data_IF_073289114686
#
_entry.id   IF_073289114686
#
_cell.length_a   1.000
_cell.length_b   1.000
_cell.length_c   1.000
_cell.angle_alpha   90.00
_cell.angle_beta   90.00
_cell.angle_gamma   90.00
#
_symmetry.space_group_name_H-M   'P 1'
#
loop_
_entity.id
_entity.type
_entity.pdbx_description
1 polymer ?
#
# COMPACT_ATOMS: atom_id res chain seq x y z
N UNK A 1 2.14 -29.35 29.94
CA UNK A 1 3.19 -30.03 29.13
C UNK A 1 1.90 -30.46 27.68
N UNK A 2 2.08 -29.40 26.75
CA UNK A 2 1.46 -29.60 25.22
C UNK A 2 2.33 -30.09 24.81
N UNK A 3 2.27 -31.29 24.20
CA UNK A 3 3.16 -31.89 22.88
C UNK A 3 3.31 -31.13 21.69
N UNK A 4 4.56 -30.44 22.14
CA UNK A 4 4.99 -29.62 20.49
C UNK A 4 5.04 -30.95 19.08
N UNK A 5 4.35 -30.46 18.63
CA UNK A 5 4.42 -31.50 17.11
C UNK A 5 5.50 -30.78 16.31
N UNK A 6 6.51 -31.50 16.29
CA UNK A 6 7.60 -31.15 15.74
C UNK A 6 7.68 -31.33 14.25
N UNK A 7 6.91 -31.05 13.70
CA UNK A 7 6.81 -31.31 12.24
C UNK A 7 8.38 -31.60 11.68
N UNK A 8 8.81 -33.03 11.36
CA UNK A 8 9.88 -33.78 10.70
C UNK A 8 10.93 -32.65 9.82
N UNK A 9 10.11 -31.78 8.93
CA UNK A 9 10.51 -31.66 7.41
C UNK A 9 9.56 -29.91 8.06
N UNK A 10 10.46 -29.01 7.68
CA UNK A 10 10.02 -27.60 8.05
C UNK A 10 9.11 -27.15 6.44
N UNK A 11 7.98 -27.66 6.26
CA UNK A 11 7.30 -27.67 4.85
C UNK A 11 6.92 -25.73 4.11
N UNK A 12 7.71 -25.22 5.00
CA UNK A 12 7.41 -23.92 5.22
C UNK A 12 8.77 -23.21 4.81
N UNK A 13 9.54 -23.78 3.94
CA UNK A 13 10.47 -23.11 3.26
C UNK A 13 10.49 -23.09 1.92
N UNK A 14 11.01 -22.28 1.20
CA UNK A 14 11.05 -21.97 -0.07
C UNK A 14 12.15 -22.10 -0.71
N UNK A 15 12.31 -23.17 -1.22
CA UNK A 15 13.04 -23.69 -2.21
C UNK A 15 13.37 -23.18 -3.44
N UNK A 16 14.48 -23.76 -3.82
CA UNK A 16 15.38 -23.05 -5.02
C UNK A 16 14.35 -23.63 -6.10
N UNK A 17 13.26 -24.76 -6.85
CA UNK A 17 12.76 -24.53 -7.44
C UNK A 17 11.71 -23.79 -7.46
N UNK A 18 11.33 -23.04 -6.08
CA UNK A 18 10.17 -22.26 -6.07
C UNK A 18 10.69 -20.57 -6.36
N UNK A 19 11.67 -20.82 -6.46
CA UNK A 19 12.41 -19.30 -7.26
C UNK A 19 12.54 -18.91 -8.77
N UNK A 20 12.22 -17.86 -9.60
CA UNK A 20 12.38 -17.25 -11.12
C UNK A 20 14.06 -16.97 -10.69
N UNK A 21 14.30 -17.08 -12.03
CA UNK A 21 15.76 -16.84 -12.48
C UNK A 21 16.38 -15.08 -12.10
N UNK A 22 15.54 -14.52 -12.20
CA UNK A 22 15.16 -12.81 -11.11
C UNK A 22 15.84 -13.04 -10.29
N UNK A 23 15.10 -14.01 -9.24
CA UNK A 23 15.64 -13.73 -7.47
C UNK A 23 17.04 -13.86 -7.73
N UNK A 24 17.81 -14.46 -8.66
CA UNK A 24 19.21 -14.41 -8.43
C UNK A 24 19.81 -13.57 -9.20
N UNK A 25 19.39 -12.59 -9.88
CA UNK A 25 19.68 -11.44 -10.71
C UNK A 25 19.59 -10.06 -9.53
N UNK A 26 18.61 -9.89 -9.15
CA UNK A 26 18.42 -8.96 -8.17
C UNK A 26 17.55 -9.70 -6.74
N UNK A 27 19.29 -9.12 -5.86
CA UNK A 27 18.71 -10.01 -4.70
C UNK A 27 18.68 -8.72 -3.29
N UNK A 28 18.95 -7.87 -3.57
CA UNK A 28 18.94 -6.71 -2.69
C UNK A 28 18.16 -5.34 -3.63
N UNK A 29 16.87 -5.39 -3.56
CA UNK A 29 16.02 -3.96 -4.19
C UNK A 29 16.76 -2.57 -3.17
N UNK A 30 17.22 -1.44 -4.21
CA UNK A 30 18.01 -0.38 -3.46
C UNK A 30 17.54 0.03 -2.05
N UNK A 31 17.65 -0.29 -0.86
CA UNK A 31 16.30 -0.41 0.16
C UNK A 31 17.20 1.05 1.10
N UNK A 32 18.13 1.28 0.22
CA UNK A 32 19.10 2.33 1.36
C UNK A 32 18.61 3.48 2.09
N UNK A 33 17.47 4.37 1.56
CA UNK A 33 16.64 4.99 2.78
C UNK A 33 15.27 5.11 2.39
N UNK A 34 14.27 5.38 3.38
CA UNK A 34 13.19 5.66 3.26
C UNK A 34 12.71 7.25 3.28
N UNK A 35 11.52 7.37 2.82
CA UNK A 35 11.14 8.92 2.65
C UNK A 35 9.65 9.21 3.33
N UNK A 36 9.47 8.18 4.05
CA UNK A 36 8.18 8.78 5.20
C UNK A 36 8.67 9.87 6.44
N UNK A 37 8.15 10.53 6.13
CA UNK A 37 8.98 11.16 7.64
C UNK A 37 7.32 11.43 8.72
N UNK A 38 6.73 11.42 8.56
CA UNK A 38 6.13 11.28 9.44
C UNK A 38 4.79 9.54 9.19
N UNK A 39 4.64 8.48 10.22
CA UNK A 39 4.27 7.28 10.27
C UNK A 39 2.59 7.70 10.04
N UNK A 40 1.93 6.75 9.17
CA UNK A 40 0.79 6.95 8.44
C UNK A 40 -0.07 5.86 9.87
N UNK A 41 -0.77 6.61 10.19
CA UNK A 41 -1.76 6.18 11.82
C UNK A 41 -3.28 5.40 10.87
N UNK A 42 -3.55 4.16 10.92
CA UNK A 42 -4.97 4.42 10.73
C UNK A 42 -5.94 4.46 11.79
N UNK A 43 -6.41 5.17 12.16
CA UNK A 43 -7.64 5.28 12.75
C UNK A 43 -8.79 4.41 12.60
N UNK A 44 -9.20 3.36 13.51
CA UNK A 44 -10.69 2.93 13.65
C UNK A 44 -10.96 3.79 14.83
N UNK A 45 -11.98 4.53 14.97
CA UNK A 45 -12.55 4.94 16.53
C UNK A 45 -14.02 3.97 16.52
N UNK A 46 -14.62 4.24 17.84
CA UNK A 46 -15.41 3.52 18.15
C UNK A 46 -16.83 4.12 16.86
N UNK A 47 -17.30 2.62 17.26
CA UNK A 47 -18.76 2.59 16.41
C UNK A 47 -19.53 4.16 16.58
N UNK A 48 -20.29 4.65 15.85
CA UNK A 48 -20.90 5.79 16.35
C UNK A 48 -22.53 5.53 16.95
N UNK A 49 -22.58 4.10 17.05
CA UNK A 49 -24.23 4.00 17.78
C UNK A 49 -23.89 3.45 19.17
N UNK A 50 -22.36 3.10 19.94
CA UNK A 50 -22.18 1.99 20.69
C UNK A 50 -21.32 3.11 21.66
N UNK A 51 -21.60 3.01 23.41
CA UNK A 51 -20.91 3.78 24.28
C UNK A 51 -19.62 3.26 24.25
N UNK A 52 -18.66 4.87 23.67
CA UNK A 52 -17.37 4.42 23.49
C UNK A 52 -16.77 3.65 24.88
N UNK A 53 -15.19 3.15 24.68
CA UNK A 53 -14.56 2.19 25.73
C UNK A 53 -13.68 3.36 26.68
N UNK A 54 -13.62 3.40 27.86
CA UNK A 54 -13.25 4.04 28.44
C UNK A 54 -11.38 3.36 28.15
N UNK A 55 -10.82 2.66 28.03
CA UNK A 55 -9.52 2.02 27.73
C UNK A 55 -9.21 2.52 26.77
N UNK A 56 -7.48 2.70 26.83
CA UNK A 56 -6.33 2.85 25.53
C UNK A 56 -7.00 2.50 24.58
N UNK A 57 -6.37 3.21 23.25
CA UNK A 57 -6.47 2.55 22.07
C UNK A 57 -5.50 1.56 22.25
N UNK A 58 -6.03 0.23 21.42
CA UNK A 58 -5.27 -0.37 20.60
C UNK A 58 -4.48 -0.32 19.89
N UNK A 59 -3.00 -0.14 20.19
CA UNK A 59 -2.15 0.55 19.40
C UNK A 59 -1.32 -1.12 18.56
N UNK A 60 -1.64 -1.17 17.44
CA UNK A 60 -0.48 -2.05 16.39
C UNK A 60 0.28 -1.62 15.61
N UNK A 61 1.43 -1.44 15.70
CA UNK A 61 2.63 -1.21 14.68
C UNK A 61 2.75 -2.48 13.46
N UNK A 62 2.18 -2.31 12.52
CA UNK A 62 1.77 -3.24 11.29
C UNK A 62 3.52 -3.07 10.50
N UNK A 63 4.44 -3.96 10.42
CA UNK A 63 5.60 -4.05 9.51
C UNK A 63 5.01 -4.55 8.37
N UNK A 64 5.27 -3.04 6.82
CA UNK A 64 4.30 -3.40 5.62
C UNK A 64 5.75 -2.61 4.56
N UNK A 65 5.58 -2.60 3.18
CA UNK A 65 5.98 -2.09 2.34
C UNK A 65 4.94 -1.88 1.45
N UNK A 66 5.36 -0.65 -0.10
CA UNK A 66 4.41 -0.62 -0.95
C UNK A 66 3.73 -1.89 -1.81
N UNK A 67 4.48 -2.35 -2.28
CA UNK A 67 4.32 -3.53 -2.51
C UNK A 67 3.47 -4.64 -2.14
N UNK A 68 3.24 -4.38 -0.76
CA UNK A 68 2.51 -5.21 0.09
C UNK A 68 1.24 -4.46 0.54
N UNK A 69 0.32 -3.89 -0.51
CA UNK A 69 -0.73 -3.12 -0.14
C UNK A 69 -2.02 -4.09 -0.06
N UNK A 70 -2.03 -4.88 -1.38
CA UNK A 70 -3.27 -6.23 -0.96
C UNK A 70 -3.04 -6.54 0.71
N UNK A 71 -1.98 -7.20 1.10
CA UNK A 71 -1.58 -7.15 2.53
C UNK A 71 -2.48 -6.55 3.40
N UNK A 72 -1.62 -5.49 3.06
CA UNK A 72 -2.12 -4.21 4.40
C UNK A 72 -3.75 -3.75 4.09
N UNK A 73 -4.50 -4.27 3.19
CA UNK A 73 -5.64 -3.37 2.86
C UNK A 73 -6.59 -5.10 3.72
N UNK A 74 -6.25 -5.79 3.80
CA UNK A 74 -6.88 -7.27 4.08
C UNK A 74 -6.23 -7.14 6.06
N UNK A 75 -5.54 -7.09 5.97
CA UNK A 75 -4.77 -6.71 7.54
C UNK A 75 -5.37 -6.11 8.18
N UNK A 76 -5.69 -5.21 8.06
CA UNK A 76 -7.31 -3.68 8.26
C UNK A 76 -8.31 -4.29 8.61
N UNK A 77 -8.72 -4.69 7.32
CA UNK A 77 -10.24 -5.14 7.10
C UNK A 77 -10.52 -6.18 8.54
N UNK A 78 -9.38 -7.42 8.50
CA UNK A 78 -9.69 -8.45 9.43
C UNK A 78 -9.95 -7.61 10.55
N UNK A 79 -9.06 -6.61 11.25
CA UNK A 79 -9.09 -6.17 12.55
C UNK A 79 -10.27 -5.33 12.18
N UNK A 80 -10.91 -4.74 11.67
CA UNK A 80 -12.45 -4.59 11.48
C UNK A 80 -13.63 -5.13 12.06
N UNK A 81 -13.07 -6.39 10.89
CA UNK A 81 -14.21 -7.30 11.35
C UNK A 81 -14.48 -8.18 12.80
N UNK A 82 -13.29 -7.96 13.73
CA UNK A 82 -13.61 -8.93 14.91
C UNK A 82 -13.09 -8.04 16.47
N UNK A 83 -12.86 -6.61 15.81
CA UNK A 83 -12.47 -6.05 16.84
C UNK A 83 -13.92 -5.25 17.81
N UNK A 84 -14.00 -4.76 19.13
CA UNK A 84 -14.74 -4.43 20.17
C UNK A 84 -15.10 -3.32 18.95
N UNK A 85 -16.55 -2.88 18.97
CA UNK A 85 -16.64 -2.01 18.19
C UNK A 85 -16.89 -1.06 19.06
N UNK A 86 -16.50 -0.57 20.48
CA UNK A 86 -16.78 0.34 21.37
C UNK A 86 -15.48 1.00 21.36
N UNK A 87 -14.35 0.00 21.14
CA UNK A 87 -12.90 0.96 21.41
C UNK A 87 -12.01 1.19 20.52
N UNK A 88 -11.30 2.23 20.88
CA UNK A 88 -9.99 2.65 19.57
C UNK A 88 -8.97 1.74 18.91
N UNK A 89 -8.68 1.74 17.75
CA UNK A 89 -7.70 0.89 17.27
C UNK A 89 -6.85 1.85 16.63
N UNK A 90 -5.60 1.98 17.12
CA UNK A 90 -4.66 3.00 15.76
C UNK A 90 -4.05 1.73 15.26
N UNK A 91 -3.52 1.91 14.05
CA UNK A 91 -2.85 0.70 12.92
C UNK A 91 -1.89 1.52 12.08
N UNK A 92 -0.62 1.59 12.93
CA UNK A 92 0.30 2.40 12.99
C UNK A 92 1.63 1.74 11.51
N UNK A 93 1.10 2.36 10.20
CA UNK A 93 2.02 1.65 9.37
C UNK A 93 3.36 2.03 9.26
N UNK A 94 4.51 1.02 9.66
CA UNK A 94 5.80 1.25 9.61
C UNK A 94 6.11 0.99 7.94
N UNK A 95 6.34 1.39 7.27
CA UNK A 95 6.76 1.70 6.01
C UNK A 95 7.85 2.38 5.55
N UNK A 96 8.89 2.45 4.91
CA UNK A 96 9.69 3.39 4.29
C UNK A 96 10.37 4.06 4.96
N UNK A 97 9.97 4.52 6.24
CA UNK A 97 10.68 4.96 7.38
C UNK A 97 11.67 5.89 7.48
N UNK A 98 11.93 7.45 6.89
CA UNK A 98 12.91 8.47 6.44
C UNK A 98 14.18 8.24 7.70
N UNK A 99 15.45 8.20 7.49
CA UNK A 99 16.03 8.44 8.36
C UNK A 99 16.66 6.99 8.74
N UNK A 100 16.16 5.83 8.52
CA UNK A 100 16.39 4.34 8.77
C UNK A 100 17.01 3.73 7.81
N UNK A 101 18.48 3.32 8.15
CA UNK A 101 19.37 2.69 6.65
C UNK A 101 18.41 1.14 7.05
N UNK A 102 17.88 0.33 5.48
CA UNK A 102 17.47 -0.90 5.62
C UNK A 102 18.51 -1.71 4.28
N UNK A 103 19.15 -0.90 4.58
CA UNK A 103 20.30 -2.25 3.21
C UNK A 103 20.32 -3.59 3.87
N UNK A 104 20.21 -4.72 3.54
CA UNK A 104 20.53 -6.08 3.84
C UNK A 104 19.31 -6.76 4.98
N UNK A 105 18.55 -6.19 4.99
CA UNK A 105 17.03 -6.56 5.24
C UNK A 105 16.36 -7.10 4.72
N UNK A 106 15.81 -8.60 5.51
CA UNK A 106 14.90 -9.15 4.53
C UNK A 106 13.83 -8.53 3.58
N UNK A 107 13.23 -7.86 4.50
CA UNK A 107 11.80 -7.60 4.29
C UNK A 107 11.86 -6.01 4.30
N UNK A 108 11.24 -4.86 3.83
CA UNK A 108 11.76 -4.02 3.99
C UNK A 108 11.11 -2.67 5.38
N UNK A 109 10.90 -4.03 6.47
CA UNK A 109 10.49 -3.30 8.05
C UNK A 109 10.89 -4.51 8.34
N UNK A 110 11.78 -5.08 8.39
CA UNK A 110 12.16 -6.34 9.31
C UNK A 110 13.31 -5.79 10.81
N UNK A 111 13.82 -4.83 10.92
CA UNK A 111 14.71 -3.75 12.36
C UNK A 111 13.34 -3.20 12.78
N UNK A 112 12.24 -2.53 12.26
CA UNK A 112 11.30 -1.35 12.77
C UNK A 112 10.53 -1.67 13.90
N UNK A 113 10.52 -3.14 14.14
CA UNK A 113 9.93 -3.58 15.54
C UNK A 113 11.19 -3.33 16.88
N UNK A 114 12.14 -2.67 16.67
CA UNK A 114 12.72 -2.52 17.47
C UNK A 114 12.67 -0.96 17.94
N UNK A 115 12.02 0.17 16.79
CA UNK A 115 12.10 1.12 17.34
C UNK A 115 10.45 1.37 18.17
N UNK A 116 10.05 0.61 17.83
CA UNK A 116 8.27 0.39 18.51
C UNK A 116 8.11 1.42 19.63
N UNK A 117 8.95 1.05 20.74
CA UNK A 117 9.24 1.98 21.74
C UNK A 117 9.22 3.21 21.71
N UNK A 118 10.02 3.51 21.42
CA UNK A 118 10.23 4.74 20.98
C UNK A 118 9.45 5.60 19.74
N UNK A 119 8.46 4.95 19.01
CA UNK A 119 7.45 5.40 18.35
C UNK A 119 6.20 5.73 18.76
N UNK A 120 5.95 4.57 19.76
CA UNK A 120 4.56 4.56 20.81
C UNK A 120 5.20 6.04 22.50
N UNK A 121 5.79 6.29 22.04
CA UNK A 121 6.28 7.22 23.02
C UNK A 121 7.19 6.89 24.10
N UNK A 122 8.10 6.08 24.32
CA UNK A 122 8.30 5.63 24.74
C UNK A 122 7.65 5.10 26.27
N UNK A 123 6.27 5.03 26.37
CA UNK A 123 5.41 4.37 27.36
C UNK A 123 4.10 3.75 26.78
N UNK A 124 3.05 2.68 27.87
CA UNK A 124 2.23 1.93 27.60
C UNK A 124 2.27 0.35 26.43
N UNK A 125 1.64 0.11 26.12
CA UNK A 125 1.37 -0.85 25.57
C UNK A 125 1.51 -1.05 23.92
N UNK A 126 2.21 -2.03 22.97
CA UNK A 126 2.11 -1.67 21.95
C UNK A 126 1.90 -3.32 21.13
N UNK A 127 1.11 -3.86 20.02
CA UNK A 127 1.01 -4.97 19.40
C UNK A 127 2.15 -4.43 18.14
N UNK A 128 3.05 -5.65 17.64
CA UNK A 128 3.67 -5.42 16.73
C UNK A 128 3.16 -6.92 15.80
N UNK A 129 3.06 -6.30 14.90
CA UNK A 129 2.85 -7.46 13.50
C UNK A 129 3.59 -7.28 12.18
N UNK A 130 4.06 -8.50 11.54
CA UNK A 130 4.08 -8.58 10.28
C UNK A 130 2.88 -8.41 9.67
N UNK A 131 3.04 -8.05 8.07
CA UNK A 131 1.55 -7.71 7.59
C UNK A 131 1.22 -8.86 6.76
N UNK A 132 1.96 -10.10 6.57
CA UNK A 132 1.25 -11.57 6.50
C UNK A 132 0.49 -12.54 7.15
N UNK A 133 -0.20 -11.32 8.09
CA UNK A 133 -0.94 -11.94 9.52
C UNK A 133 -2.53 -11.52 9.49
N UNK A 134 -3.39 -12.09 9.53
CA UNK A 134 -4.41 -11.89 9.80
C UNK A 134 -5.28 -12.06 11.47
N UNK A 135 -6.18 -11.42 11.96
CA UNK A 135 -6.84 -11.22 13.00
C UNK A 135 -8.22 -12.18 12.75
N UNK A 136 -8.39 -13.16 13.87
CA UNK A 136 -9.85 -14.01 13.43
C UNK A 136 -10.58 -13.56 14.58
N UNK A 137 -9.53 -13.02 16.26
CA UNK A 137 -10.27 -12.50 17.04
C UNK A 137 -10.10 -11.21 17.39
N UNK A 138 -10.52 -10.46 18.14
CA UNK A 138 -10.15 -9.41 18.47
C UNK A 138 -8.84 -9.17 19.12
N UNK A 139 -7.88 -8.33 18.69
CA UNK A 139 -6.02 -8.13 18.98
C UNK A 139 -6.19 -7.10 20.20
N UNK A 140 -7.80 -6.55 20.85
CA UNK A 140 -7.48 -5.78 21.87
C UNK A 140 -7.20 -7.09 23.44
N UNK A 141 -7.38 -8.59 22.86
CA UNK A 141 -7.28 -9.92 23.90
C UNK A 141 -6.06 -10.00 24.33
N UNK A 142 -5.26 -9.76 23.07
CA UNK A 142 -3.44 -9.94 23.37
C UNK A 142 -2.88 -8.58 23.64
N UNK A 143 -3.65 -7.39 22.90
CA UNK A 143 -3.16 -5.70 23.63
C UNK A 143 -3.21 -6.20 25.37
N UNK A 144 -4.27 -6.56 26.13
CA UNK A 144 -4.90 -6.77 27.18
C UNK A 144 -3.86 -7.83 28.06
N UNK A 145 -3.41 -8.50 27.10
CA UNK A 145 -2.72 -9.50 27.96
C UNK A 145 -1.44 -9.23 29.39
N UNK A 146 -1.87 -9.82 30.29
CA UNK A 146 -1.17 -9.93 31.54
C UNK A 146 0.26 -10.18 31.07
N UNK A 147 1.48 -9.08 31.31
CA UNK A 147 2.77 -9.27 30.88
C UNK A 147 3.98 -9.90 32.43
N UNK A 148 3.23 -10.22 33.77
CA UNK A 148 4.12 -10.80 34.62
C UNK A 148 5.31 -10.33 34.50
N UNK A 149 5.84 -9.03 34.49
CA UNK A 149 7.12 -8.27 34.43
C UNK A 149 7.35 -8.11 32.93
N UNK A 150 7.16 -8.89 32.32
CA UNK A 150 7.92 -9.10 31.05
C UNK A 150 7.95 -7.53 30.06
N UNK A 151 9.06 -7.27 29.08
CA UNK A 151 8.45 -6.68 28.71
C UNK A 151 8.31 -6.84 27.46
N UNK A 152 7.84 -8.18 27.03
CA UNK A 152 8.06 -8.94 25.57
C UNK A 152 7.32 -9.81 25.79
N UNK A 153 5.92 -10.27 25.21
CA UNK A 153 5.31 -11.53 25.00
C UNK A 153 5.57 -11.93 23.41
N UNK A 154 5.76 -13.16 23.47
CA UNK A 154 5.62 -13.84 21.78
C UNK A 154 6.12 -15.32 22.18
N UNK A 155 5.52 -15.92 21.02
CA UNK A 155 5.83 -17.22 20.83
C UNK A 155 6.83 -17.98 21.32
N UNK A 156 8.23 -17.59 21.04
CA UNK A 156 8.93 -17.82 21.34
C UNK A 156 9.89 -16.89 21.08
N UNK A 157 11.42 -16.84 21.70
CA UNK A 157 12.49 -15.63 21.50
C UNK A 157 12.67 -16.08 19.75
N UNK A 158 12.47 -16.65 19.21
CA UNK A 158 12.91 -16.77 17.77
C UNK A 158 11.80 -16.56 16.68
N UNK A 159 10.46 -16.53 16.78
CA UNK A 159 9.52 -15.58 16.70
C UNK A 159 8.36 -14.33 17.06
N UNK A 160 9.27 -13.48 15.95
CA UNK A 160 8.85 -12.33 16.56
C UNK A 160 8.10 -11.52 15.46
N UNK A 161 7.26 -12.47 14.51
CA UNK A 161 6.50 -11.60 13.76
C UNK A 161 5.06 -11.59 14.13
N UNK A 162 4.57 -11.33 15.76
CA UNK A 162 3.88 -10.81 16.52
C UNK A 162 4.28 -10.88 18.11
N UNK A 163 4.08 -9.75 18.22
CA UNK A 163 4.76 -9.47 19.99
C UNK A 163 3.84 -8.47 20.40
N UNK A 164 3.72 -8.73 21.77
CA UNK A 164 2.91 -7.68 22.82
C UNK A 164 4.06 -6.76 23.54
N UNK A 165 4.23 -5.78 23.47
CA UNK A 165 5.60 -4.74 24.07
C UNK A 165 5.05 -4.12 25.20
N UNK A 166 5.88 -4.04 26.02
CA UNK A 166 5.67 -2.71 26.63
C UNK A 166 6.93 -1.95 26.65
N UNK A 167 6.60 -0.94 26.07
CA UNK A 167 7.15 0.21 25.47
C UNK A 167 7.93 1.19 26.62
N UNK A 168 7.18 1.13 28.02
CA UNK A 168 8.19 1.63 29.24
C UNK A 168 9.12 0.55 29.63
N UNK A 169 9.46 -0.44 29.57
CA UNK A 169 9.89 -1.33 29.81
C UNK A 169 11.18 -1.49 28.77
N UNK A 170 10.53 -1.75 27.78
CA UNK A 170 11.68 -1.66 26.34
C UNK A 170 12.70 -0.70 26.17
N UNK A 171 11.89 0.27 26.14
CA UNK A 171 12.39 1.77 25.47
C UNK A 171 13.88 1.60 25.96
N UNK A 172 14.64 1.32 27.06
CA UNK A 172 15.95 1.64 27.47
C UNK A 172 17.03 0.52 26.24
N UNK A 173 16.27 -0.64 26.19
CA UNK A 173 16.82 -1.63 25.40
C UNK A 173 16.95 -2.07 23.94
N UNK A 174 15.44 -1.23 23.21
CA UNK A 174 15.30 -1.31 22.00
C UNK A 174 15.33 0.54 21.40
N UNK A 175 16.03 0.99 21.17
CA UNK A 175 16.08 2.65 20.93
C UNK A 175 16.59 2.41 19.23
N UNK A 176 15.92 3.44 18.82
CA UNK A 176 15.65 4.16 17.26
C UNK A 176 17.33 4.04 16.99
N UNK A 177 17.95 4.68 17.83
CA UNK A 177 19.19 5.40 17.82
C UNK A 177 20.28 4.16 17.50
N UNK A 178 20.12 2.71 18.02
CA UNK A 178 20.32 1.09 17.39
C UNK A 178 19.78 0.96 16.68
N UNK A 179 18.65 1.07 16.20
CA UNK A 179 18.16 0.61 14.72
C UNK A 179 18.80 1.33 13.77
N UNK A 180 18.72 3.15 13.66
CA UNK A 180 19.87 3.54 12.93
C UNK A 180 21.01 3.41 12.28
N UNK A 181 21.36 2.82 13.99
CA UNK A 181 22.95 2.52 13.77
C UNK A 181 23.28 0.54 13.08
N UNK A 182 22.11 0.42 12.64
CA UNK A 182 22.18 -0.68 11.96
C UNK A 182 22.04 -2.62 13.08
N UNK A 183 22.31 -2.27 14.27
CA UNK A 183 21.90 -3.25 15.34
C UNK A 183 21.28 -4.08 15.02
N UNK A 184 21.21 -5.24 14.91
CA UNK A 184 20.66 -6.24 14.16
C UNK A 184 19.81 -7.13 15.26
N UNK A 185 19.14 -8.26 14.76
CA UNK A 185 17.80 -8.78 15.14
C UNK A 185 18.43 -9.71 16.94
N UNK A 186 19.55 -10.06 16.21
CA UNK A 186 20.53 -10.74 17.52
C UNK A 186 20.82 -10.03 18.72
N UNK A 187 21.50 -9.21 18.09
CA UNK A 187 21.43 -7.93 19.84
C UNK A 187 20.58 -7.47 20.02
N UNK A 188 19.48 -6.58 19.66
CA UNK A 188 17.88 -6.80 20.37
C UNK A 188 17.36 -7.82 21.19
N UNK A 189 17.26 -9.19 20.78
CA UNK A 189 17.33 -10.07 21.63
C UNK A 189 18.09 -10.49 22.51
N UNK A 190 19.59 -10.42 22.44
CA UNK A 190 20.49 -10.72 23.47
C UNK A 190 20.00 -9.75 24.96
N UNK A 191 19.68 -8.31 24.13
CA UNK A 191 19.93 -7.61 25.14
C UNK A 191 18.32 -7.68 26.06
N UNK A 192 17.73 -8.27 26.09
CA UNK A 192 15.74 -8.29 25.93
C UNK A 192 15.97 -9.40 26.88
N UNK A 193 16.45 -11.00 26.58
CA UNK A 193 16.76 -12.23 27.12
C UNK A 193 17.95 -12.23 28.45
N UNK A 194 18.84 -11.51 28.50
CA UNK A 194 19.91 -10.78 29.47
C UNK A 194 19.09 -10.40 30.72
N UNK A 195 18.12 -9.08 30.38
CA UNK A 195 17.35 -8.41 31.09
C UNK A 195 16.21 -9.40 32.18
N UNK A 196 16.02 -10.86 31.24
CA UNK A 196 14.95 -11.50 31.66
C UNK A 196 13.41 -10.79 31.17
N UNK A 197 13.26 -9.91 30.28
CA UNK A 197 12.30 -9.19 29.97
C UNK A 197 11.77 -10.10 28.73
N UNK A 198 11.84 -11.72 28.09
CA UNK A 198 10.96 -12.08 27.33
C UNK A 198 9.98 -12.91 28.35
N UNK A 199 8.55 -12.86 27.82
CA UNK A 199 7.84 -13.84 28.22
C UNK A 199 6.94 -14.90 27.04
N UNK A 200 6.13 -16.29 27.18
CA UNK A 200 5.53 -16.76 26.18
C UNK A 200 4.29 -16.25 26.16
N UNK A 201 3.58 -16.33 24.94
CA UNK A 201 2.19 -16.27 24.34
C UNK A 201 1.58 -17.39 23.96
N UNK A 202 0.07 -17.62 24.11
CA UNK A 202 -0.09 -18.72 23.39
C UNK A 202 -0.25 -18.68 22.00
N UNK A 203 -0.03 -19.85 21.56
CA UNK A 203 0.32 -20.14 20.01
C UNK A 203 -0.85 -19.61 18.98
N UNK A 204 -1.90 -19.45 19.63
CA UNK A 204 -3.22 -19.12 18.76
C UNK A 204 -2.97 -18.29 18.14
N UNK A 205 -1.83 -17.01 18.75
CA UNK A 205 -2.02 -15.42 19.02
C UNK A 205 -0.57 -15.46 17.11
N UNK A 206 -0.40 -16.80 16.92
CA UNK A 206 0.69 -16.77 15.83
C UNK A 206 0.43 -18.16 15.17
N UNK A 207 -0.45 -18.23 14.69
CA UNK A 207 -0.52 -20.03 14.07
C UNK A 207 -0.08 -19.98 12.65
N UNK A 208 0.75 -20.21 12.74
CA UNK A 208 2.10 -20.45 11.10
C UNK A 208 1.28 -21.71 10.11
N UNK A 209 0.60 -21.33 9.22
CA UNK A 209 0.36 -21.84 7.96
C UNK A 209 -0.95 -22.99 8.33
N UNK A 210 -1.37 -22.96 9.44
CA UNK A 210 -2.35 -24.27 10.22
C UNK A 210 -1.66 -24.93 10.90
N UNK A 211 -0.85 -24.80 11.97
CA UNK A 211 -0.40 -25.33 12.83
C UNK A 211 -1.47 -25.31 13.78
N UNK A 212 -2.62 -24.75 14.03
CA UNK A 212 -3.20 -24.48 15.20
C UNK A 212 -4.64 -24.74 13.94
N UNK A 213 -5.65 -25.60 14.28
CA UNK A 213 -6.86 -25.57 14.17
C UNK A 213 -7.66 -24.33 13.88
N UNK A 214 -7.81 -23.62 12.65
CA UNK A 214 -8.52 -22.60 12.67
C UNK A 214 -10.01 -22.46 13.42
N UNK A 215 -10.45 -23.05 14.10
CA UNK A 215 -11.43 -22.71 15.37
C UNK A 215 -10.80 -22.17 16.68
N UNK A 216 -9.23 -22.65 16.58
CA UNK A 216 -8.28 -22.61 18.03
C UNK A 216 -7.50 -20.79 17.80
N UNK A 217 -7.73 -20.45 16.59
CA UNK A 217 -6.95 -19.47 16.06
C UNK A 217 -6.96 -18.39 16.59
N UNK A 218 -6.80 -17.46 16.87
CA UNK A 218 -6.35 -15.69 17.05
C UNK A 218 -5.72 -15.01 16.42
N UNK A 219 -4.59 -15.20 15.82
CA UNK A 219 -4.32 -14.36 14.41
C UNK A 219 -3.37 -15.60 13.91
N UNK A 220 -3.88 -15.79 12.51
CA UNK A 220 -3.29 -16.16 11.45
C UNK A 220 -2.30 -15.99 10.81
N UNK A 221 -1.18 -16.58 10.46
CA UNK A 221 0.22 -16.48 10.31
C UNK A 221 0.48 -17.00 8.85
N UNK A 222 0.72 -16.44 7.51
CA UNK A 222 0.90 -17.13 6.58
C UNK A 222 2.55 -17.08 5.79
N UNK A 223 3.10 -17.89 6.51
CA UNK A 223 4.52 -17.36 6.72
C UNK A 223 5.40 -18.28 5.30
N UNK A 224 4.85 -18.73 4.83
CA UNK A 224 5.18 -19.46 3.40
C UNK A 224 5.44 -18.67 2.28
N UNK A 225 6.38 -17.44 2.03
CA UNK A 225 6.43 -16.54 0.56
C UNK A 225 5.68 -17.45 -0.34
N UNK A 226 5.86 -19.00 -1.20
CA UNK A 226 5.51 -18.94 -2.01
C UNK A 226 4.02 -19.53 -2.00
N UNK A 227 3.48 -18.92 -0.98
CA UNK A 227 1.65 -19.89 -1.22
C UNK A 227 1.14 -18.82 -0.56
N UNK A 228 1.93 -17.65 -0.05
CA UNK A 228 1.01 -16.38 0.31
C UNK A 228 -0.09 -15.93 -0.59
N UNK A 229 -1.29 -15.45 -0.17
CA UNK A 229 -2.52 -15.37 -1.18
C UNK A 229 -2.38 -14.28 -2.10
N UNK A 230 -1.75 -12.92 -1.58
CA UNK A 230 -1.59 -12.12 -2.41
C UNK A 230 -0.28 -11.79 -3.11
N UNK A 231 0.17 -13.15 -3.38
CA UNK A 231 1.63 -13.56 -4.24
C UNK A 231 2.78 -11.83 -4.04
N UNK A 232 3.39 -11.17 -3.45
CA UNK A 232 4.16 -10.46 -2.47
C UNK A 232 5.07 -10.29 -3.58
N UNK A 233 5.97 -11.43 -4.22
CA UNK A 233 6.95 -11.36 -5.32
C UNK A 233 7.04 -12.21 -6.52
N UNK A 234 5.84 -11.53 -7.44
CA UNK A 234 5.38 -12.78 -8.54
C UNK A 234 6.46 -12.78 -9.60
N UNK A 235 7.34 -11.60 -9.60
CA UNK A 235 8.52 -11.74 -10.44
C UNK A 235 9.79 -12.59 -9.84
N UNK A 236 9.75 -13.22 -8.68
CA UNK A 236 10.44 -14.02 -8.10
C UNK A 236 10.32 -15.06 -7.50
N UNK A 237 8.95 -15.28 -7.62
CA UNK A 237 8.68 -16.41 -7.05
C UNK A 237 7.38 -17.56 -7.72
N UNK A 238 7.26 -18.66 -7.29
CA UNK A 238 6.27 -19.65 -8.65
C UNK A 238 5.19 -20.23 -7.45
N UNK A 239 3.90 -19.44 -6.86
CA UNK A 239 2.91 -19.63 -6.63
C UNK A 239 2.60 -20.99 -6.39
N UNK A 240 2.48 -21.47 -5.20
CA UNK A 240 0.95 -22.89 -4.89
C UNK A 240 0.14 -22.03 -4.27
N UNK A 241 -1.44 -23.02 -4.20
CA UNK A 241 -2.56 -22.38 -3.14
C UNK A 241 -1.93 -23.40 -2.09
N UNK A 242 -2.16 -22.06 -0.73
CA UNK A 242 -2.40 -21.85 0.71
C UNK A 242 -3.17 -22.75 1.14
N UNK A 243 -3.55 -24.20 1.79
CA UNK A 243 -4.36 -24.92 2.38
C UNK A 243 -5.60 -23.56 2.94
N UNK A 244 -5.14 -22.53 3.70
CA UNK A 244 -5.51 -21.95 4.40
C UNK A 244 -6.17 -20.50 3.32
N UNK A 245 -5.50 -20.43 2.16
CA UNK A 245 -5.89 -19.13 1.72
C UNK A 245 -7.23 -19.16 1.08
N UNK A 246 -7.95 -19.80 1.69
CA UNK A 246 -9.93 -19.55 1.28
C UNK A 246 -10.14 -18.34 2.42
N UNK A 247 -9.32 -18.88 3.70
CA UNK A 247 -9.80 -17.33 4.64
C UNK A 247 -9.67 -16.01 4.30
N UNK A 248 -8.15 -15.75 3.88
CA UNK A 248 -7.87 -14.58 3.20
C UNK A 248 -8.49 -14.17 1.71
N UNK A 249 -8.89 -14.58 0.66
CA UNK A 249 -9.39 -14.68 -0.13
C UNK A 249 -11.24 -14.34 0.70
N UNK A 250 -11.88 -14.77 1.37
CA UNK A 250 -13.35 -14.07 1.88
C UNK A 250 -13.23 -13.13 2.46
N UNK A 251 -12.38 -12.80 2.98
CA UNK A 251 -11.64 -11.44 3.62
C UNK A 251 -11.62 -10.46 2.55
N UNK A 252 -10.74 -10.66 1.53
CA UNK A 252 -10.88 -9.86 0.37
C UNK A 252 -12.06 -9.22 -0.43
N UNK A 253 -12.80 -10.63 -0.45
CA UNK A 253 -14.29 -10.65 -1.37
C UNK A 253 -15.41 -9.42 -0.30
N UNK A 254 -15.02 -9.58 0.83
CA UNK A 254 -15.71 -9.11 1.54
C UNK A 254 -15.49 -7.64 1.68
N UNK A 255 -14.14 -6.94 1.32
CA UNK A 255 -13.33 -5.88 1.61
C UNK A 255 -13.96 -5.29 0.37
N UNK A 256 -13.79 -5.65 -0.83
CA UNK A 256 -14.09 -5.39 -2.08
C UNK A 256 -15.86 -5.54 -2.38
N UNK A 257 -16.92 -6.25 -1.74
CA UNK A 257 -18.07 -5.93 -1.39
C UNK A 257 -18.52 -4.94 -0.45
N UNK A 258 -17.57 -4.42 0.39
CA UNK A 258 -17.62 -3.36 1.08
C UNK A 258 -17.22 -1.74 0.47
N UNK A 259 -16.82 -2.04 -0.19
CA UNK A 259 -15.74 -0.72 -1.39
C UNK A 259 -14.68 -0.41 -0.55
N UNK A 260 -14.66 -0.67 0.56
CA UNK A 260 -13.04 -0.78 1.46
C UNK A 260 -12.04 -0.31 0.82
N UNK A 261 -11.27 0.77 1.41
CA UNK A 261 -9.92 1.44 1.10
C UNK A 261 -9.21 2.03 2.01
N UNK A 262 -7.91 1.80 2.16
CA UNK A 262 -7.22 2.09 3.35
C UNK A 262 -7.13 4.08 3.85
N UNK A 263 -7.72 4.48 2.30
CA UNK A 263 -7.78 5.67 2.24
C UNK A 263 -8.75 6.34 1.49
N UNK A 264 -9.34 7.96 1.14
CA UNK A 264 -10.48 7.99 0.51
C UNK A 264 -10.31 9.38 0.04
N UNK A 265 -10.77 9.69 -0.55
CA UNK A 265 -10.94 11.21 -1.63
C UNK A 265 -11.00 12.51 0.15
N UNK A 266 -11.85 11.69 0.93
CA UNK A 266 -12.57 12.71 2.40
C UNK A 266 -11.75 12.07 3.36
N UNK A 267 -10.48 11.01 3.71
CA UNK A 267 -9.89 10.90 4.57
C UNK A 267 -8.17 10.18 3.41
N UNK A 268 -7.65 11.26 3.18
CA UNK A 268 -6.65 10.69 2.24
C UNK A 268 -5.19 10.82 3.08
N UNK A 269 -4.41 10.16 2.64
CA UNK A 269 -3.09 9.90 3.81
C UNK A 269 -2.75 11.37 4.17
N UNK A 270 -2.04 11.00 5.05
CA UNK A 270 -1.55 12.70 6.07
C UNK A 270 -0.45 13.32 4.90
N UNK A 271 0.40 12.66 4.25
CA UNK A 271 1.43 13.67 3.31
C UNK A 271 0.37 13.91 2.23
N UNK A 272 -0.79 13.53 1.42
CA UNK A 272 -1.62 14.05 0.44
C UNK A 272 -1.80 15.39 0.42
N UNK A 273 -2.51 15.96 1.16
CA UNK A 273 -2.28 17.80 0.79
C UNK A 273 -1.42 18.48 0.81
N UNK A 274 0.50 17.74 1.63
CA UNK A 274 1.72 18.62 1.32
C UNK A 274 2.21 18.37 0.39
N UNK A 275 1.93 17.18 -0.68
CA UNK A 275 2.11 16.54 -1.98
C UNK A 275 1.52 17.39 -3.17
N UNK A 276 0.19 17.96 -2.77
CA UNK A 276 -0.56 19.14 -3.95
C UNK A 276 0.11 20.25 -3.25
N UNK A 277 0.13 20.68 -2.09
CA UNK A 277 0.78 22.11 -1.94
C UNK A 277 2.52 21.99 -2.59
N UNK A 278 2.66 21.01 -2.94
CA UNK A 278 4.77 21.04 -3.65
C UNK A 278 4.30 21.36 -5.00
N UNK A 279 3.57 20.77 -5.49
CA UNK A 279 2.98 20.61 -6.82
C UNK A 279 2.42 22.01 -7.55
N UNK A 280 1.55 22.32 -6.45
CA UNK A 280 1.46 24.15 -6.86
C UNK A 280 2.32 24.97 -7.00
N UNK A 281 3.33 24.51 -5.91
CA UNK A 281 4.36 25.21 -6.20
C UNK A 281 5.20 25.26 -7.59
N UNK A 282 5.58 24.06 -8.00
CA UNK A 282 6.39 23.65 -9.42
C UNK A 282 5.41 24.07 -10.32
N UNK A 283 4.56 24.56 -9.99
CA UNK A 283 3.40 24.98 -11.05
C UNK A 283 3.52 26.80 -11.59
N UNK A 284 4.28 27.24 -10.47
CA UNK A 284 4.77 28.59 -10.89
C UNK A 284 5.60 28.58 -11.93
N UNK A 285 6.11 27.76 -12.33
CA UNK A 285 7.09 27.69 -13.36
C UNK A 285 6.88 27.59 -14.32
N UNK A 286 6.51 28.64 -15.50
CA UNK A 286 5.61 28.29 -16.55
C UNK A 286 6.07 27.38 -17.96
N UNK A 287 6.82 26.45 -18.07
CA UNK A 287 7.46 25.22 -18.34
C UNK A 287 7.40 24.03 -17.82
N UNK A 288 7.09 24.08 -16.53
CA UNK A 288 6.55 23.01 -15.89
C UNK A 288 5.26 22.36 -15.77
N UNK A 289 4.96 21.30 -16.03
CA UNK A 289 3.63 20.26 -15.63
C UNK A 289 2.63 21.40 -17.36
N UNK A 290 3.52 21.34 -18.06
CA UNK A 290 2.56 21.71 -19.36
C UNK A 290 1.40 20.91 -19.94
N UNK A 291 1.41 19.27 -19.84
CA UNK A 291 1.07 18.23 -20.26
C UNK A 291 1.06 18.07 -21.55
N UNK A 292 2.33 17.41 -21.48
CA UNK A 292 3.52 16.93 -23.10
C UNK A 292 2.80 15.95 -23.23
N UNK A 293 2.51 15.44 -21.73
CA UNK A 293 2.76 13.41 -22.43
C UNK A 293 1.41 13.32 -23.10
N UNK A 294 0.49 13.63 -22.65
CA UNK A 294 -1.15 12.91 -23.79
C UNK A 294 -1.02 13.13 -24.90
N UNK A 295 0.05 13.47 -25.78
CA UNK A 295 0.12 13.87 -27.41
C UNK A 295 1.01 12.24 -27.67
N UNK A 296 1.57 11.69 -26.59
CA UNK A 296 2.23 10.49 -27.18
C UNK A 296 1.00 9.49 -27.60
N UNK A 297 -0.26 9.58 -26.83
CA UNK A 297 -1.27 8.36 -26.63
C UNK A 297 -2.73 9.21 -27.39
N UNK A 298 -2.71 9.80 -27.57
CA UNK A 298 -3.91 10.57 -28.50
C UNK A 298 -4.79 9.49 -29.52
N UNK A 299 -3.38 8.66 -30.35
CA UNK A 299 -4.12 7.52 -31.05
C UNK A 299 -4.56 6.08 -30.33
N UNK A 300 -4.53 5.86 -29.17
CA UNK A 300 -4.72 4.66 -28.13
C UNK A 300 -6.25 5.29 -27.68
N UNK A 301 -5.95 7.14 -27.17
CA UNK A 301 -7.63 7.70 -26.43
C UNK A 301 -8.84 7.44 -27.41
N UNK A 302 -7.77 8.04 -28.85
CA UNK A 302 -9.39 8.15 -30.14
C UNK A 302 -9.76 6.53 -30.10
N UNK A 303 -8.70 5.68 -30.60
CA UNK A 303 -9.47 4.27 -30.64
C UNK A 303 -10.47 3.64 -29.61
N UNK A 304 -10.08 4.08 -27.88
CA UNK A 304 -10.84 3.73 -26.86
C UNK A 304 -12.20 4.48 -27.27
N UNK A 305 -12.15 5.55 -27.24
CA UNK A 305 -13.07 6.49 -27.55
C UNK A 305 -14.48 5.97 -28.94
N UNK A 306 -13.36 5.46 -29.73
CA UNK A 306 -14.55 5.46 -30.20
C UNK A 306 -14.93 3.76 -30.29
N UNK A 307 -14.55 3.03 -29.81
CA UNK A 307 -14.85 1.81 -28.82
C UNK A 307 -15.67 1.78 -28.42
N UNK A 308 -15.86 2.97 -27.57
CA UNK A 308 -17.06 3.27 -26.29
C UNK A 308 -18.14 3.82 -26.77
N UNK A 309 -17.93 5.01 -27.96
CA UNK A 309 -19.14 5.75 -28.31
C UNK A 309 -18.43 6.99 -27.34
N UNK A 310 -17.55 7.19 -26.55
CA UNK A 310 -17.25 8.41 -25.90
C UNK A 310 -17.59 9.29 -26.70
N UNK A 311 -18.17 10.90 -26.55
CA UNK A 311 -17.62 12.00 -26.76
C UNK A 311 -16.96 12.97 -25.85
N UNK A 312 -17.18 12.77 -24.22
CA UNK A 312 -16.44 13.46 -23.60
C UNK A 312 -15.82 13.11 -22.63
N UNK A 313 -14.33 13.22 -22.34
CA UNK A 313 -13.41 13.02 -21.44
C UNK A 313 -12.81 13.61 -20.24
N UNK A 314 -12.31 12.96 -19.25
CA UNK A 314 -11.53 13.74 -18.51
C UNK A 314 -10.02 13.01 -18.25
N UNK A 315 -9.41 14.25 -18.33
CA UNK A 315 -8.13 14.18 -18.62
C UNK A 315 -7.73 14.59 -17.27
N UNK A 316 -7.11 13.39 -16.06
CA UNK A 316 -7.09 13.65 -14.76
C UNK A 316 -5.58 13.78 -14.59
N UNK A 317 -4.95 15.07 -14.25
CA UNK A 317 -3.64 15.51 -14.10
C UNK A 317 -3.37 15.93 -15.53
N UNK A 318 -4.31 17.48 -16.20
CA UNK A 318 -3.96 17.59 -17.58
C UNK A 318 -2.67 18.50 -17.52
N UNK A 319 -1.93 19.28 -16.33
CA UNK A 319 -1.48 20.25 -15.94
C UNK A 319 -1.88 21.21 -16.70
N UNK A 320 -0.77 22.04 -17.01
CA UNK A 320 -1.61 23.37 -17.78
C UNK A 320 -2.31 22.92 -19.46
N UNK A 321 -2.54 21.87 -19.73
CA UNK A 321 -3.84 21.98 -21.15
C UNK A 321 -2.80 22.57 -21.87
N UNK A 322 -1.33 23.03 -22.14
CA UNK A 322 -0.69 23.30 -23.35
C UNK A 322 -1.69 22.99 -24.46
N UNK A 323 -1.50 21.53 -24.65
CA UNK A 323 -2.08 20.76 -25.94
C UNK A 323 -3.29 20.19 -26.51
N UNK A 324 -4.05 21.33 -25.92
CA UNK A 324 -5.13 21.38 -26.23
C UNK A 324 -5.48 22.85 -26.48
N UNK A 325 -6.92 22.85 -27.17
CA UNK A 325 -7.34 24.15 -28.12
C UNK A 325 -8.57 24.56 -27.02
N UNK A 326 -8.83 26.06 -26.84
CA UNK A 326 -9.97 26.35 -26.17
C UNK A 326 -11.30 26.13 -27.24
N UNK A 327 -12.24 25.91 -27.07
CA UNK A 327 -13.62 25.52 -27.72
C UNK A 327 -14.10 27.04 -27.93
N UNK A 328 -14.31 27.10 -28.94
CA UNK A 328 -15.30 27.88 -29.30
C UNK A 328 -16.17 28.57 -28.94
N UNK A 329 -16.76 29.61 -28.39
CA UNK A 329 -18.07 30.17 -27.86
C UNK A 329 -18.05 30.11 -25.81
N UNK A 330 -16.68 29.11 -25.87
CA UNK A 330 -16.62 28.73 -24.33
C UNK A 330 -15.47 30.41 -23.81
N UNK A 331 -16.16 30.24 -22.30
CA UNK A 331 -15.03 31.33 -21.57
C UNK A 331 -13.74 30.88 -21.49
N UNK A 332 -12.53 31.63 -21.49
CA UNK A 332 -11.12 31.74 -21.72
C UNK A 332 -11.14 30.73 -20.48
N UNK A 333 -11.11 30.93 -19.07
CA UNK A 333 -11.30 30.19 -18.03
C UNK A 333 -11.80 29.02 -17.94
N UNK A 334 -12.69 28.55 -19.72
CA UNK A 334 -13.38 27.05 -19.03
C UNK A 334 -12.31 25.58 -19.00
N UNK A 335 -12.61 25.05 -18.53
CA UNK A 335 -11.88 23.83 -17.99
C UNK A 335 -11.83 23.05 -19.39
N UNK A 336 -12.72 23.01 -19.74
CA UNK A 336 -13.14 22.55 -21.34
C UNK A 336 -12.03 22.75 -22.54
N UNK A 337 -11.92 21.92 -23.25
CA UNK A 337 -10.82 21.93 -23.59
C UNK A 337 -11.09 21.09 -25.07
N UNK A 338 -10.47 21.36 -26.53
CA UNK A 338 -10.82 20.22 -27.77
C UNK A 338 -9.19 19.74 -28.26
N UNK A 339 -9.61 18.69 -29.02
CA UNK A 339 -8.17 18.50 -30.08
C UNK A 339 -8.50 18.34 -31.02
N UNK A 340 -7.42 18.69 -32.11
CA UNK A 340 -7.40 18.48 -33.92
C UNK A 340 -7.05 16.90 -33.90
N UNK A 341 -6.39 16.59 -32.99
CA UNK A 341 -5.84 14.74 -32.93
C UNK A 341 -6.76 14.37 -32.03
N UNK A 342 -8.15 14.46 -31.86
CA UNK A 342 -9.18 13.71 -30.89
C UNK A 342 -10.41 14.46 -31.17
N UNK A 343 -10.69 14.02 -32.89
CA UNK A 343 -12.27 15.15 -33.07
C UNK A 343 -13.04 14.72 -32.77
N UNK A 344 -13.85 15.35 -32.69
CA UNK A 344 -15.61 15.00 -31.41
C UNK A 344 -15.49 14.93 -30.13
N UNK A 345 -14.17 15.00 -29.58
CA UNK A 345 -13.75 14.89 -28.36
C UNK A 345 -14.09 16.05 -27.50
N UNK A 346 -14.93 16.54 -26.93
CA UNK A 346 -14.40 17.32 -25.26
C UNK A 346 -13.75 16.67 -24.60
N UNK A 347 -12.71 17.58 -23.62
CA UNK A 347 -11.72 17.13 -22.62
C UNK A 347 -12.03 18.41 -21.68
N UNK A 348 -12.35 17.96 -20.36
CA UNK A 348 -12.77 17.76 -19.04
C UNK A 348 -11.11 17.90 -18.44
N UNK A 349 -10.42 19.39 -18.60
CA UNK A 349 -9.26 19.58 -17.91
C UNK A 349 -9.30 19.35 -16.49
N UNK A 350 -8.64 18.32 -15.51
CA UNK A 350 -8.47 18.28 -14.22
C UNK A 350 -7.19 18.38 -13.79
N UNK A 351 -6.71 19.05 -12.25
CA UNK A 351 -5.51 18.92 -11.91
C UNK A 351 -5.15 20.05 -10.68
N UNK A 352 -5.64 19.01 -9.77
CA UNK A 352 -5.36 19.37 -8.16
C UNK A 352 -4.43 20.25 -7.71
N UNK A 353 -3.19 20.55 -8.53
CA UNK A 353 -1.97 21.44 -8.38
C UNK A 353 -2.24 22.87 -9.16
N UNK A 354 -2.77 22.84 -10.12
CA UNK A 354 -3.36 23.77 -11.27
C UNK A 354 -5.09 24.48 -11.00
N UNK A 355 -4.73 25.57 -10.56
CA UNK A 355 -6.03 26.68 -9.92
C UNK A 355 -7.04 26.82 -11.30
N UNK A 356 -6.81 27.19 -12.39
CA UNK A 356 -7.71 26.74 -13.42
C UNK A 356 -8.38 25.25 -13.91
N UNK A 357 -7.84 24.46 -13.18
CA UNK A 357 -8.27 23.05 -13.78
C UNK A 357 -8.49 22.35 -12.28
N UNK A 358 -8.29 23.10 -11.26
CA UNK A 358 -8.21 21.96 -10.10
C UNK A 358 -9.85 21.50 -9.34
N UNK A 359 -10.68 21.77 -9.76
CA UNK A 359 -12.38 21.37 -10.32
C UNK A 359 -12.26 20.55 -10.81
N UNK A 360 -12.49 19.27 -10.31
CA UNK A 360 -13.14 17.83 -11.32
C UNK A 360 -14.33 18.43 -12.02
N UNK A 361 -15.45 19.00 -11.91
CA UNK A 361 -16.60 18.93 -12.14
C UNK A 361 -17.24 18.06 -11.78
N UNK A 362 -18.91 18.39 -12.61
CA UNK A 362 -20.17 17.13 -12.62
C UNK A 362 -19.48 15.73 -13.20
N UNK A 363 -19.19 14.97 -13.12
CA UNK A 363 -18.79 13.59 -13.61
C UNK A 363 -20.23 12.34 -13.87
N UNK A 364 -20.22 11.54 -14.87
CA UNK A 364 -19.63 10.65 -14.59
C UNK A 364 -19.11 11.51 -16.25
N UNK A 365 -18.00 10.63 -16.88
CA UNK A 365 -17.87 11.21 -18.05
C UNK A 365 -17.85 9.70 -18.89
N UNK A 366 -17.40 10.07 -20.30
CA UNK A 366 -17.55 8.69 -20.96
C UNK A 366 -15.82 8.04 -21.36
N UNK A 367 -14.97 8.77 -21.05
CA UNK A 367 -13.37 8.30 -20.16
C UNK A 367 -13.25 8.95 -19.39
N UNK A 368 -11.98 8.60 -18.93
CA UNK A 368 -10.95 9.45 -17.86
C UNK A 368 -9.81 8.67 -18.14
N UNK A 369 -8.62 9.80 -18.64
CA UNK A 369 -7.64 9.48 -18.59
C UNK A 369 -6.33 10.25 -17.91
N UNK A 370 -5.13 9.80 -17.59
CA UNK A 370 -4.19 10.17 -16.85
C UNK A 370 -2.69 9.61 -17.15
N UNK A 371 -1.97 10.55 -17.48
CA UNK A 371 -0.60 10.32 -18.58
C UNK A 371 0.41 10.51 -17.95
N UNK A 372 0.80 10.98 -16.47
CA UNK A 372 2.16 11.36 -15.69
C UNK A 372 1.45 11.92 -14.43
N UNK A 373 0.92 10.98 -13.91
CA UNK A 373 -0.09 11.63 -12.31
C UNK A 373 0.01 11.04 -11.64
N UNK A 374 -0.14 9.47 -11.96
CA UNK A 374 -0.48 8.50 -11.02
C UNK A 374 0.76 8.32 -10.10
N UNK A 375 2.14 8.14 -10.59
CA UNK A 375 3.28 7.72 -10.20
C UNK A 375 4.05 9.20 -9.13
N UNK A 376 3.47 10.24 -9.47
CA UNK A 376 3.39 11.73 -8.18
C UNK A 376 2.76 11.40 -7.19
N UNK A 377 1.60 9.89 -7.13
CA UNK A 377 1.69 10.11 -5.88
C UNK A 377 1.77 9.53 -4.63
N UNK A 378 1.62 9.55 -3.02
CA UNK A 378 2.13 8.26 -2.72
C UNK A 378 1.70 7.11 -2.38
N UNK A 379 2.31 5.80 -2.68
CA UNK A 379 1.73 4.66 -2.69
C UNK A 379 0.10 4.09 -2.34
N UNK A 380 0.09 5.01 -0.95
CA UNK A 380 -1.00 4.80 -0.19
C UNK A 380 -2.69 5.85 -0.57
N UNK A 381 -2.03 6.32 -1.52
CA UNK A 381 -2.95 7.28 -2.62
C UNK A 381 -3.71 6.87 -3.52
N UNK A 382 -2.72 6.08 -4.20
CA UNK A 382 -2.90 5.71 -5.70
C UNK A 382 -4.04 4.61 -5.93
N UNK A 383 -4.40 3.88 -4.85
CA UNK A 383 -5.66 2.89 -4.80
C UNK A 383 -6.77 3.72 -5.05
N UNK A 384 -7.18 4.80 -4.26
CA UNK A 384 -8.51 5.40 -4.20
C UNK A 384 -8.47 6.75 -5.05
N UNK A 385 -7.17 7.20 -5.51
CA UNK A 385 -6.90 7.95 -6.99
C UNK A 385 -7.58 6.81 -7.96
N UNK A 386 -6.80 5.88 -8.41
CA UNK A 386 -7.39 4.69 -9.31
C UNK A 386 -9.01 4.76 -9.27
N UNK A 387 -9.28 4.33 -7.96
CA UNK A 387 -11.09 3.89 -7.60
C UNK A 387 -11.80 4.86 -8.47
N UNK A 388 -11.59 5.99 -7.53
CA UNK A 388 -11.63 7.69 -8.27
C UNK A 388 -12.04 7.68 -9.61
N UNK A 389 -10.96 7.40 -10.30
CA UNK A 389 -10.96 7.52 -11.99
C UNK A 389 -11.62 6.41 -12.81
N UNK A 390 -12.17 5.18 -11.77
CA UNK A 390 -13.29 4.49 -12.77
C UNK A 390 -14.69 5.04 -12.06
N UNK A 391 -14.67 5.24 -11.02
CA UNK A 391 -15.78 6.26 -10.72
C UNK A 391 -16.22 7.56 -11.54
N UNK A 392 -15.54 7.64 -12.38
CA UNK A 392 -15.86 8.90 -13.03
C UNK A 392 -16.11 8.35 -14.57
N UNK A 393 -15.39 7.17 -15.15
CA UNK A 393 -15.64 6.23 -16.12
C UNK A 393 -17.08 5.83 -16.71
N UNK A 394 -17.48 6.10 -17.52
CA UNK A 394 -18.89 5.42 -18.40
C UNK A 394 -18.22 4.09 -18.88
N UNK A 395 -16.94 4.71 -20.03
CA UNK A 395 -16.94 3.94 -21.08
C UNK A 395 -15.51 3.10 -20.54
N UNK A 396 -14.58 4.00 -20.43
CA UNK A 396 -13.12 3.85 -20.19
C UNK A 396 -12.45 4.56 -19.49
N UNK A 397 -11.06 3.32 -18.96
CA UNK A 397 -10.12 4.09 -18.25
C UNK A 397 -8.67 4.18 -18.90
N UNK A 398 -7.63 4.76 -19.14
CA UNK A 398 -6.60 4.93 -19.62
C UNK A 398 -5.19 5.34 -18.48
N UNK A 399 -4.64 4.76 -18.34
CA UNK A 399 -3.19 4.90 -17.57
C UNK A 399 -2.17 5.45 -18.10
N UNK A 400 -1.27 5.83 -17.51
CA UNK A 400 0.02 5.72 -17.58
C UNK A 400 0.88 6.02 -16.39
N UNK A 401 1.82 4.76 -16.32
CA UNK A 401 2.64 5.07 -15.14
C UNK A 401 3.65 4.75 -15.16
N UNK A 402 4.84 6.18 -14.51
CA UNK A 402 6.36 5.71 -14.74
C UNK A 402 6.73 4.43 -13.69
N UNK A 403 7.39 3.82 -14.11
CA UNK A 403 8.21 3.05 -12.85
C UNK A 403 9.53 3.02 -12.37
N UNK A 404 9.95 4.22 -12.65
CA UNK A 404 11.54 5.20 -12.77
C UNK A 404 11.36 6.29 -12.25
N UNK A 405 12.25 7.16 -11.53
CA UNK A 405 12.47 7.99 -10.95
C UNK A 405 12.35 9.30 -11.90
N UNK A 406 11.96 10.28 -11.69
CA UNK A 406 11.85 11.42 -12.48
C UNK A 406 12.77 12.09 -12.68
N UNK A 407 12.72 13.41 -13.74
CA UNK A 407 13.76 13.88 -13.63
C UNK A 407 13.85 15.29 -12.56
N UNK A 408 12.63 15.67 -12.27
CA UNK A 408 12.32 16.71 -11.73
C UNK A 408 12.30 16.12 -10.09
N UNK A 409 12.62 16.88 -9.15
CA UNK A 409 12.42 17.18 -8.01
C UNK A 409 11.76 18.13 -6.87
N UNK A 410 10.92 17.21 -6.43
CA UNK A 410 9.95 18.14 -5.10
C UNK A 410 10.89 19.14 -4.49
N UNK A 411 9.99 20.22 -4.14
CA UNK A 411 10.62 21.47 -3.74
C UNK A 411 11.08 21.02 -2.16
N UNK A 412 10.77 19.85 -1.49
CA UNK A 412 11.67 19.48 -0.36
C UNK A 412 12.87 18.55 -0.81
N UNK A 413 13.39 18.32 -1.67
CA UNK A 413 14.43 17.43 -2.50
C UNK A 413 14.24 16.26 -2.44
N UNK A 414 12.75 15.60 -2.21
CA UNK A 414 12.77 13.96 -3.12
C UNK A 414 12.53 13.79 -4.60
N UNK A 415 12.54 12.99 -4.65
CA UNK A 415 12.21 12.67 -6.20
C UNK A 415 10.46 12.79 -6.68
N UNK A 416 10.02 13.75 -7.83
CA UNK A 416 8.81 13.88 -8.33
C UNK A 416 7.88 12.67 -8.33
N UNK A 417 8.92 11.67 -8.98
CA UNK A 417 8.04 10.27 -8.60
C UNK A 417 7.87 9.89 -7.47
N UNK A 418 7.45 9.46 -6.06
CA UNK A 418 6.92 9.51 -5.37
C UNK A 418 6.45 7.74 -4.98
N UNK A 419 6.03 7.18 -6.39
CA UNK A 419 5.64 5.61 -6.33
C UNK A 419 6.15 5.49 -7.64
N UNK A 420 7.48 4.46 -6.83
CA UNK A 420 8.46 3.86 -8.45
C UNK A 420 7.97 2.44 -8.43
N UNK A 421 6.84 2.07 -8.48
CA UNK A 421 6.79 0.26 -8.18
C UNK A 421 6.26 -0.24 -9.96
N UNK A 422 6.86 -1.76 -9.74
CA UNK A 422 6.65 -2.58 -10.96
C UNK A 422 5.57 -2.35 -11.89
N UNK A 423 5.61 -3.17 -13.21
CA UNK A 423 4.35 -2.61 -13.82
C UNK A 423 3.11 -4.30 -13.01
N UNK A 424 3.94 -5.11 -12.08
CA UNK A 424 2.73 -6.11 -12.27
C UNK A 424 1.96 -5.43 -10.40
N UNK A 425 2.34 -4.45 -9.71
CA UNK A 425 1.61 -3.63 -9.19
C UNK A 425 0.56 -2.66 -9.55
N UNK A 426 1.58 -1.63 -10.37
CA UNK A 426 0.43 -1.30 -11.17
C UNK A 426 -0.51 -1.72 -11.44
N UNK A 427 -0.70 -3.39 -12.05
CA UNK A 427 -1.60 -3.59 -13.14
C UNK A 427 -2.46 -4.15 -11.80
N UNK A 428 -1.83 -4.27 -10.48
CA UNK A 428 -2.84 -5.29 -9.94
C UNK A 428 -3.27 -4.17 -9.20
N UNK A 429 -3.51 -2.69 -8.73
CA UNK A 429 -3.99 -1.62 -8.30
C UNK A 429 -5.70 -1.42 -9.29
N UNK A 430 -5.05 -1.79 -10.89
CA UNK A 430 -6.31 -1.52 -11.98
C UNK A 430 -6.91 -2.49 -11.88
N UNK A 431 -6.56 -3.58 -11.31
CA UNK A 431 -7.61 -5.02 -11.63
C UNK A 431 -8.57 -4.72 -10.07
N UNK A 432 -7.63 -4.62 -9.05
CA UNK A 432 -8.50 -4.25 -7.89
C UNK A 432 -9.99 -3.44 -7.83
N UNK A 433 -9.43 -2.19 -9.09
CA UNK A 433 -10.50 -1.05 -8.97
C UNK A 433 -11.35 -1.20 -10.55
N UNK A 434 -10.69 -2.42 -11.30
CA UNK A 434 -12.01 -2.44 -12.20
C UNK A 434 -13.02 -3.85 -11.40
N UNK A 435 -12.54 -4.75 -10.60
CA UNK A 435 -13.51 -5.81 -9.91
C UNK A 435 -14.82 -4.66 -9.72
N UNK A 436 -15.07 -3.51 -9.39
CA UNK A 436 -15.78 -2.75 -8.65
C UNK A 436 -16.16 -1.82 -9.54
N UNK A 437 -15.97 -1.84 -10.72
CA UNK A 437 -16.58 -0.99 -11.64
C UNK A 437 -16.95 -2.36 -13.26
N UNK A 438 -17.21 -3.40 -12.88
CA UNK A 438 -17.59 -4.06 -14.34
C UNK A 438 -18.14 -3.36 -15.20
N UNK A 439 -17.94 -3.66 -16.53
CA UNK A 439 -18.11 -3.12 -17.84
C UNK A 439 -17.35 -1.70 -18.37
N UNK A 440 -16.45 -1.13 -17.61
CA UNK A 440 -15.32 -0.13 -17.70
C UNK A 440 -14.49 -0.55 -18.50
N UNK A 441 -14.22 -0.32 -19.62
CA UNK A 441 -12.92 -1.26 -20.11
C UNK A 441 -11.78 -0.17 -19.94
N UNK A 442 -10.33 -1.19 -19.73
CA UNK A 442 -9.25 -0.14 -19.38
C UNK A 442 -8.12 -0.79 -19.80
N UNK A 443 -7.54 0.51 -19.85
CA UNK A 443 -5.84 0.08 -20.45
C UNK A 443 -4.60 0.68 -19.28
N UNK A 444 -3.80 0.30 -18.84
CA UNK A 444 -2.14 0.64 -18.31
C UNK A 444 -1.05 0.34 -19.31
N UNK A 445 -0.67 1.64 -19.28
CA UNK A 445 0.96 1.73 -20.01
C UNK A 445 1.98 1.94 -18.96
N UNK A 446 2.50 1.19 -18.45
CA UNK A 446 4.20 1.14 -17.44
C UNK A 446 5.01 1.11 -18.37
N UNK A 447 5.87 2.37 -18.05
CA UNK A 447 7.02 2.71 -18.48
C UNK A 447 8.40 2.46 -17.51
N UNK A 448 9.09 1.34 -18.47
CA UNK A 448 10.16 1.09 -17.59
C UNK A 448 11.47 1.61 -18.32
N UNK A 449 12.61 1.91 -17.83
CA UNK A 449 13.86 2.57 -18.36
C UNK A 449 14.65 1.47 -17.70
N UNK A 450 15.30 0.67 -19.12
CA UNK A 450 16.45 -0.43 -18.91
C UNK A 450 17.75 0.31 -19.88
N UNK A 451 18.68 -0.65 -19.56
CA UNK A 451 19.74 -0.30 -20.23
C UNK A 451 20.04 0.18 -21.66
N UNK A 452 18.63 -0.56 -22.29
CA UNK A 452 19.15 -0.67 -23.79
C UNK A 452 17.71 -0.02 -24.28
N UNK A 453 17.17 1.75 -23.53
CA UNK A 453 16.22 2.21 -23.87
C UNK A 453 14.93 2.15 -23.02
N UNK A 454 13.80 2.40 -23.14
CA UNK A 454 12.53 2.09 -22.69
C UNK A 454 12.22 1.21 -22.63
N UNK A 455 11.25 0.80 -21.98
CA UNK A 455 10.23 -0.74 -22.58
C UNK A 455 9.15 -0.36 -21.98
N UNK A 456 8.27 -0.97 -22.39
CA UNK A 456 6.90 -0.91 -21.94
C UNK A 456 5.75 -2.20 -21.74
N UNK A 457 5.31 -2.04 -20.63
CA UNK A 457 4.34 -3.30 -20.69
C UNK A 457 2.96 -2.88 -20.83
N UNK A 458 1.96 -2.94 -21.16
CA UNK A 458 1.21 -2.71 -21.91
C UNK A 458 -0.44 -4.27 -20.81
N UNK A 459 -1.70 -3.69 -20.59
CA UNK A 459 -2.30 -3.95 -19.64
C UNK A 459 -3.52 -3.80 -20.02
N UNK A 460 -4.43 -4.76 -20.31
CA UNK A 460 -5.80 -4.73 -20.40
C UNK A 460 -6.90 -5.53 -19.72
N UNK A 461 -8.26 -5.00 -19.52
CA UNK A 461 -9.26 -5.96 -18.75
C UNK A 461 -9.19 -7.35 -19.60
N UNK A 462 -8.45 -7.75 -20.63
CA UNK A 462 -8.00 -8.81 -21.09
C UNK A 462 -6.82 -9.49 -20.94
N UNK A 463 -6.39 -8.79 -20.15
CA UNK A 463 -5.11 -9.22 -19.77
C UNK A 463 -4.87 -10.22 -18.54
N UNK A 464 -4.22 -11.06 -18.17
CA UNK A 464 -4.33 -12.22 -17.75
C UNK A 464 -4.46 -11.37 -16.09
N UNK A 465 -5.53 -11.72 -14.98
CA UNK A 465 -5.49 -10.78 -13.92
C UNK A 465 -4.52 -11.42 -13.11
N UNK A 466 -3.97 -10.09 -12.29
CA UNK A 466 -2.64 -10.97 -11.06
C UNK A 466 -3.35 -11.22 -10.21
N UNK A 467 -5.02 -10.86 -9.77
CA UNK A 467 -5.64 -11.36 -8.85
C UNK A 467 -6.52 -12.31 -8.54
N UNK A 468 -5.91 -13.66 -9.66
CA UNK A 468 -6.01 -14.56 -9.85
C UNK A 468 -4.77 -15.81 -9.84
#
# INVERSE_FOLDING_TARGET
MQKSYKIKNNPYKTHWYNRRMSYWVDKDPGRDFGDMKEMEVIRLDPAPDVTPSEQPPVRIFLGTEPGQYRATRVFVWSVMQVRDPARCYEIHLMSNVAGVPRVGWKTGFTNYRYAIPHWAGNAGRAIYNDVDQIYLTDPARLFDMEMDGKGVLAISLKENSVMLIDCDRMAPLWTLDDVKAGKKHDHFKAVMEEAGLFGEMPNSWNSRDGEVPIDQTDCLHYTTLHTQPWKPFPELLRYEQNPLGHVWYDLEKAADAAGFLLFTKDAPSNEFANLIAQYQQMHDTPETFAGYQVKKHFAIVAKLARETGTTEILDYGSGKAINYQTIEGEPADSPWRQSEALPGLRVRCYDPGHAPFSDIGEGPYGGVISTDVVEHLLPLDVPWVIDEMFANATGFVFVVAACYPAVKTLPDGRNAHTTQQSPYWWHTQMALASRRYPGIRWTLICEEKGRFGRKQAVFTETSASPLD
#
